data_IF_386168943829
#
_entry.id   IF_386168943829
#
_cell.length_a   1.000
_cell.length_b   1.000
_cell.length_c   1.000
_cell.angle_alpha   90.00
_cell.angle_beta   90.00
_cell.angle_gamma   90.00
#
_symmetry.space_group_name_H-M   'P 1'
#
loop_
_entity.id
_entity.type
_entity.pdbx_description
1 polymer ?
#
# COMPACT_ATOMS: atom_id res chain seq x y z
N UNK A 1 23.39 7.05 0.86
CA UNK A 1 22.59 8.00 0.09
C UNK A 1 21.07 8.00 0.80
N UNK A 2 20.02 8.87 0.59
CA UNK A 2 19.01 8.81 1.29
C UNK A 2 18.12 7.95 0.66
N UNK A 3 17.61 6.76 1.48
CA UNK A 3 16.36 5.72 1.37
C UNK A 3 14.78 6.68 1.19
N UNK A 4 14.82 6.94 -0.47
CA UNK A 4 13.74 8.24 -1.01
C UNK A 4 12.83 6.38 -1.55
N UNK A 5 11.49 7.48 -1.20
CA UNK A 5 10.21 6.04 -1.44
C UNK A 5 9.84 6.33 -2.90
N UNK A 6 10.05 5.34 -3.39
CA UNK A 6 9.69 4.94 -4.96
C UNK A 6 8.31 5.24 -5.46
N UNK A 7 7.36 4.90 -4.54
CA UNK A 7 6.06 5.38 -4.58
C UNK A 7 5.48 6.85 -4.58
N UNK A 8 5.07 6.94 -5.41
CA UNK A 8 4.44 8.45 -5.87
C UNK A 8 3.36 8.62 -5.08
N UNK A 9 2.81 9.58 -4.44
CA UNK A 9 1.35 10.07 -3.63
C UNK A 9 1.25 8.73 -2.57
N UNK A 10 2.22 8.62 -1.82
CA UNK A 10 1.30 7.49 -0.98
C UNK A 10 0.68 8.04 0.52
N UNK A 11 0.72 9.40 0.60
CA UNK A 11 -0.48 9.66 1.55
C UNK A 11 -2.22 9.98 0.75
N UNK A 12 -2.14 10.43 -0.11
CA UNK A 12 -3.13 11.12 -1.14
C UNK A 12 -3.00 12.86 -1.10
N UNK A 13 -2.06 13.05 -0.77
CA UNK A 13 -1.96 14.66 -1.09
C UNK A 13 -2.29 15.19 -2.31
N UNK A 14 -2.25 14.47 -3.68
CA UNK A 14 -2.84 14.59 -4.84
C UNK A 14 -3.74 13.36 -5.26
N UNK A 15 -4.66 13.29 -4.29
CA UNK A 15 -6.01 12.78 -4.81
C UNK A 15 -5.34 10.95 -4.78
N UNK A 16 -5.84 10.98 -6.24
CA UNK A 16 -5.88 9.74 -6.52
C UNK A 16 -5.04 9.83 -7.71
N UNK A 17 -3.99 11.03 -8.10
CA UNK A 17 -2.72 10.89 -8.68
C UNK A 17 -1.49 9.64 -8.86
N UNK A 18 -1.38 9.16 -9.60
CA UNK A 18 0.26 8.28 -9.90
C UNK A 18 -0.70 6.70 -9.48
N UNK A 19 -2.31 6.43 -8.73
CA UNK A 19 -2.65 5.22 -8.76
C UNK A 19 -3.27 4.74 -9.78
N UNK A 20 -2.99 3.40 -10.39
CA UNK A 20 -3.84 2.55 -11.29
C UNK A 20 -5.03 2.31 -10.06
N UNK A 21 -6.04 2.66 -10.45
CA UNK A 21 -7.25 1.65 -9.62
C UNK A 21 -7.28 1.04 -10.41
N UNK A 22 -7.48 -0.55 -9.81
CA UNK A 22 -7.72 -1.68 -10.58
C UNK A 22 -9.22 -2.32 -10.32
N UNK A 23 -9.78 -2.18 -8.79
CA UNK A 23 -10.55 -2.35 -8.51
C UNK A 23 -11.53 -1.13 -7.89
N UNK A 24 -13.05 -0.34 -7.71
CA UNK A 24 -13.17 0.60 -7.77
C UNK A 24 -14.70 0.38 -7.14
N UNK A 25 -14.85 -0.30 -6.30
CA UNK A 25 -16.66 -0.95 -5.94
C UNK A 25 -17.02 0.24 -4.53
N UNK A 26 -18.71 0.16 -4.67
CA UNK A 26 -19.45 1.15 -3.72
C UNK A 26 -19.42 2.37 -4.03
N UNK A 27 -18.93 3.20 -3.01
CA UNK A 27 -19.07 4.87 -3.06
C UNK A 27 -17.27 5.35 -3.46
N UNK A 28 -16.61 4.40 -4.46
CA UNK A 28 -14.85 4.33 -5.03
C UNK A 28 -14.45 4.59 -3.23
N UNK A 29 -12.78 5.20 -3.87
CA UNK A 29 -12.08 5.52 -3.26
C UNK A 29 -12.23 7.03 -2.90
N UNK A 30 -12.02 7.11 -1.67
CA UNK A 30 -11.77 8.82 -0.98
C UNK A 30 -11.06 8.88 -0.34
N UNK A 31 -9.92 10.04 -0.72
CA UNK A 31 -9.21 10.53 0.04
C UNK A 31 -9.83 11.84 1.00
N UNK A 32 -9.15 11.08 2.69
CA UNK A 32 -10.05 11.86 3.90
C UNK A 32 -8.81 12.91 4.34
N UNK A 33 -9.19 14.08 5.13
CA UNK A 33 -7.87 14.27 6.39
C UNK A 33 -8.06 13.60 7.51
N UNK A 34 -7.06 13.93 7.92
CA UNK A 34 -6.58 13.18 9.37
C UNK A 34 -6.97 14.39 10.88
N UNK A 35 -7.29 13.41 11.68
CA UNK A 35 -7.42 12.00 12.03
C UNK A 35 -9.07 12.12 11.14
N UNK A 36 -9.37 10.89 10.66
CA UNK A 36 -10.61 10.72 9.86
C UNK A 36 -11.85 10.14 10.95
N UNK A 37 -13.25 10.17 10.44
CA UNK A 37 -14.35 9.89 11.49
C UNK A 37 -14.24 8.70 12.28
N UNK A 38 -14.48 8.79 13.42
CA UNK A 38 -14.50 7.33 14.30
C UNK A 38 -12.88 6.59 13.91
N UNK A 39 -11.98 7.36 13.88
CA UNK A 39 -10.92 6.89 13.03
C UNK A 39 -9.82 7.64 15.03
N UNK A 40 -8.71 6.96 15.23
CA UNK A 40 -7.44 7.22 15.20
C UNK A 40 -6.46 8.39 14.65
N UNK A 41 -5.54 8.98 15.10
CA UNK A 41 -4.49 10.30 14.71
C UNK A 41 -3.50 9.12 14.17
N UNK A 42 -2.76 9.12 13.06
CA UNK A 42 -1.18 8.58 12.86
C UNK A 42 -0.24 9.40 13.78
N UNK A 43 0.84 8.45 13.86
CA UNK A 43 1.46 8.75 15.13
C UNK A 43 2.17 9.72 13.96
N UNK A 44 2.75 9.98 13.04
CA UNK A 44 3.40 10.81 12.20
C UNK A 44 2.34 12.37 11.97
N UNK A 45 2.92 13.50 12.35
CA UNK A 45 2.35 14.61 11.85
C UNK A 45 2.50 14.80 10.65
N UNK A 46 3.43 14.62 10.12
CA UNK A 46 3.86 15.52 8.28
C UNK A 46 2.34 14.04 7.57
N UNK A 47 1.85 13.42 8.34
CA UNK A 47 0.99 12.63 7.50
C UNK A 47 -0.20 12.93 7.80
N UNK A 48 -0.75 13.92 6.51
CA UNK A 48 -2.37 15.10 6.86
C UNK A 48 -3.47 14.09 5.87
N UNK A 49 -3.05 13.30 5.48
CA UNK A 49 -4.23 12.17 5.01
C UNK A 49 -4.87 10.68 4.44
N UNK A 50 -5.41 10.50 3.82
CA UNK A 50 -5.05 8.95 4.25
C UNK A 50 -6.53 8.67 2.71
N UNK A 51 -6.21 7.42 1.98
CA UNK A 51 -6.92 6.79 1.51
C UNK A 51 -7.86 5.83 2.26
N UNK A 52 -9.29 6.15 1.70
CA UNK A 52 -10.56 5.07 2.52
C UNK A 52 -11.53 4.50 1.64
N UNK A 53 -12.07 3.45 2.01
CA UNK A 53 -12.03 2.19 1.05
C UNK A 53 -13.62 2.04 1.01
N UNK A 54 -14.38 1.79 0.16
CA UNK A 54 -16.34 1.96 0.58
C UNK A 54 -16.21 0.44 0.92
N UNK A 55 -17.84 0.30 0.48
CA UNK A 55 -18.20 -1.39 1.12
C UNK A 55 -18.25 -2.37 -0.06
N UNK A 56 -17.41 -2.09 -1.25
CA UNK A 56 -17.12 -3.26 -2.40
C UNK A 56 -16.26 -3.00 -2.17
N UNK A 57 -14.77 -3.97 -2.85
CA UNK A 57 -13.66 -4.10 -3.20
C UNK A 57 -13.12 -2.70 -3.71
N UNK A 58 -12.57 -2.00 -3.34
CA UNK A 58 -11.47 -1.37 -3.38
C UNK A 58 -10.14 -2.03 -4.04
N UNK A 59 -9.06 -1.48 -5.01
CA UNK A 59 -7.76 -1.48 -5.49
C UNK A 59 -7.47 -0.91 -5.86
N UNK A 60 -5.97 -0.46 -5.72
CA UNK A 60 -5.34 0.58 -6.30
C UNK A 60 -3.48 -0.23 -6.16
N UNK A 61 -3.15 0.23 -7.60
CA UNK A 61 -1.67 -0.24 -7.71
C UNK A 61 -0.92 0.93 -8.30
N UNK A 62 0.18 0.58 -8.04
CA UNK A 62 1.53 1.44 -8.77
C UNK A 62 2.55 0.56 -9.32
N UNK A 63 2.85 0.56 -10.38
CA UNK A 63 3.89 -0.24 -10.86
C UNK A 63 5.40 0.69 -10.97
N UNK A 64 6.60 0.78 -10.24
CA UNK A 64 7.77 1.50 -10.43
C UNK A 64 8.50 0.12 -11.11
N UNK A 65 9.16 1.42 -11.83
CA UNK A 65 10.26 1.47 -12.90
C UNK A 65 11.41 1.68 -12.33
N UNK A 66 12.46 0.67 -12.22
CA UNK A 66 13.46 0.80 -11.48
C UNK A 66 14.70 1.59 -12.53
N UNK A 67 14.69 1.61 -13.53
CA UNK A 67 15.56 2.26 -14.72
C UNK A 67 14.95 3.98 -14.92
N UNK A 68 13.71 3.67 -14.85
CA UNK A 68 13.29 5.40 -14.61
C UNK A 68 13.59 6.10 -13.29
N UNK A 69 13.62 5.56 -12.06
CA UNK A 69 14.20 6.04 -11.08
C UNK A 69 15.46 5.81 -10.57
N UNK A 70 16.49 5.68 -11.78
CA UNK A 70 17.37 5.40 -11.90
C UNK A 70 18.84 4.62 -11.49
N UNK A 71 18.41 3.78 -11.20
CA UNK A 71 18.82 2.39 -10.85
C UNK A 71 19.70 1.70 -11.89
N UNK A 72 20.44 1.37 -12.01
CA UNK A 72 21.32 0.33 -13.23
C UNK A 72 20.93 -0.81 -12.84
N UNK A 73 20.68 -1.15 -14.34
CA UNK A 73 20.42 -2.69 -14.17
C UNK A 73 21.26 -3.84 -13.68
N UNK A 74 22.74 -3.79 -14.45
CA UNK A 74 23.68 -4.68 -13.80
C UNK A 74 23.68 -4.41 -12.04
N UNK A 75 23.58 -3.14 -11.31
CA UNK A 75 23.39 -3.23 -9.73
C UNK A 75 22.42 -4.24 -9.66
N UNK A 76 21.09 -3.98 -10.16
CA UNK A 76 19.88 -4.73 -9.69
C UNK A 76 20.53 -6.26 -9.40
N UNK A 77 21.22 -6.68 -10.73
CA UNK A 77 21.38 -7.93 -11.10
C UNK A 77 22.12 -8.66 -10.29
N UNK A 78 23.43 -7.93 -9.73
CA UNK A 78 24.61 -8.18 -9.19
C UNK A 78 24.73 -8.20 -7.33
N UNK A 79 23.69 -7.21 -7.26
CA UNK A 79 24.02 -6.60 -5.90
C UNK A 79 22.90 -7.09 -5.29
N UNK A 80 21.95 -7.05 -6.13
CA UNK A 80 20.14 -7.62 -5.60
C UNK A 80 20.16 -6.88 -4.54
N UNK A 81 20.05 -5.55 -4.33
CA UNK A 81 19.90 -4.92 -3.04
C UNK A 81 18.15 -5.27 -2.31
N UNK A 82 18.12 -4.95 -1.02
CA UNK A 82 17.05 -5.47 0.11
C UNK A 82 16.56 -4.02 -0.67
N UNK A 83 15.07 -4.85 -1.18
CA UNK A 83 13.37 -3.89 -1.45
C UNK A 83 13.37 -4.06 0.19
N UNK A 84 12.74 -2.94 0.73
CA UNK A 84 11.88 -2.99 1.56
C UNK A 84 10.40 -2.06 1.54
N UNK A 85 9.29 -2.92 1.44
CA UNK A 85 7.76 -2.34 1.74
C UNK A 85 7.29 -1.96 2.92
N UNK A 86 6.91 -0.83 2.79
CA UNK A 86 5.90 -0.91 4.25
C UNK A 86 4.61 -0.11 3.78
N UNK A 87 3.53 -0.35 4.51
CA UNK A 87 2.16 0.09 4.17
C UNK A 87 1.52 0.38 5.63
N UNK A 88 0.84 1.38 5.67
CA UNK A 88 -0.16 1.47 7.02
C UNK A 88 -1.42 1.49 6.89
N UNK A 89 -2.26 0.36 7.57
CA UNK A 89 -3.76 0.60 7.15
C UNK A 89 -4.75 0.55 9.04
N UNK A 90 -5.42 0.94 8.93
CA UNK A 90 -7.00 1.04 10.06
C UNK A 90 -7.60 0.53 9.87
N UNK A 91 -8.96 0.83 10.53
CA UNK A 91 -10.43 0.62 10.30
C UNK A 91 -10.85 1.68 11.00
N UNK A 92 -12.48 2.14 11.12
CA UNK A 92 -13.02 3.14 11.64
C UNK A 92 -13.40 1.88 13.28
N UNK A 93 -13.29 2.38 14.55
CA UNK A 93 -14.09 2.10 15.60
C UNK A 93 -15.80 1.68 15.71
N UNK A 94 -16.36 2.05 14.40
CA UNK A 94 -17.74 1.94 14.40
C UNK A 94 -18.02 0.59 12.91
N UNK A 95 -17.24 0.12 12.50
CA UNK A 95 -17.16 -0.37 11.64
C UNK A 95 -16.14 -1.33 11.19
N UNK A 96 -16.20 -2.63 11.23
CA UNK A 96 -15.22 -3.44 10.34
C UNK A 96 -14.36 -3.57 9.18
N UNK A 97 -13.41 -3.47 8.54
CA UNK A 97 -13.13 -4.00 7.29
C UNK A 97 -12.11 -4.97 7.05
N UNK A 98 -11.83 -5.44 5.65
CA UNK A 98 -10.88 -5.86 5.69
C UNK A 98 -9.59 -5.45 4.72
N UNK A 99 -8.54 -5.66 5.27
CA UNK A 99 -7.63 -5.10 4.51
C UNK A 99 -6.54 -6.62 3.11
N UNK A 100 -6.05 -5.67 2.07
CA UNK A 100 -5.13 -6.76 1.56
C UNK A 100 -4.18 -6.25 1.05
N UNK A 101 -3.04 -6.95 0.34
CA UNK A 101 -1.38 -6.04 0.18
C UNK A 101 -1.33 -7.46 -0.48
N UNK A 102 -0.70 -7.17 -2.02
CA UNK A 102 -0.09 -8.13 -2.73
C UNK A 102 1.33 -6.81 -3.51
N UNK A 103 2.83 -7.58 -3.56
CA UNK A 103 3.66 -6.68 -3.52
C UNK A 103 4.44 -7.83 -4.52
N UNK A 104 4.85 -7.70 -5.89
CA UNK A 104 5.67 -8.54 -6.78
C UNK A 104 7.17 -7.59 -7.39
N UNK A 105 7.90 -8.37 -7.10
CA UNK A 105 9.11 -8.05 -7.61
C UNK A 105 9.18 -8.67 -9.20
N UNK A 106 9.39 -8.02 -10.16
CA UNK A 106 8.85 -8.18 -11.81
C UNK A 106 9.88 -8.20 -12.64
N UNK A 107 10.28 -9.10 -13.68
CA UNK A 107 11.60 -9.22 -14.81
C UNK A 107 10.96 -8.24 -15.30
N UNK A 108 11.90 -7.54 -16.92
CA UNK A 108 11.88 -6.86 -18.09
C UNK A 108 10.17 -7.67 -18.76
N UNK A 109 10.17 -8.37 -18.57
CA UNK A 109 9.01 -9.16 -19.53
C UNK A 109 7.80 -8.85 -18.50
N UNK A 110 8.05 -8.57 -17.28
CA UNK A 110 6.73 -8.29 -16.19
C UNK A 110 6.06 -9.40 -15.49
N UNK A 111 7.19 -10.47 -15.70
CA UNK A 111 6.87 -12.24 -15.23
C UNK A 111 7.64 -11.86 -13.34
N UNK A 112 6.78 -12.56 -12.86
CA UNK A 112 6.48 -12.95 -11.33
C UNK A 112 8.56 -13.31 -10.80
N UNK A 113 9.18 -12.90 -10.39
CA UNK A 113 10.46 -12.94 -9.64
C UNK A 113 9.86 -13.76 -8.05
N UNK A 114 9.39 -12.68 -7.38
CA UNK A 114 9.24 -13.44 -5.76
C UNK A 114 8.26 -12.20 -5.52
N UNK A 115 6.79 -13.01 -5.01
CA UNK A 115 5.78 -11.66 -4.71
C UNK A 115 5.55 -12.34 -2.65
N UNK A 116 5.26 -11.03 -2.00
CA UNK A 116 4.69 -10.52 -1.26
C UNK A 116 3.64 -10.89 -0.86
N UNK A 117 2.76 -11.42 -0.40
CA UNK A 117 0.62 -11.58 -0.31
C UNK A 117 0.78 -12.35 1.13
N UNK A 118 0.75 -11.60 1.90
CA UNK A 118 0.11 -11.70 3.52
C UNK A 118 -1.24 -12.66 3.31
N UNK A 119 -1.68 -12.84 4.09
CA UNK A 119 -3.16 -13.25 4.53
C UNK A 119 -4.09 -11.73 4.35
N UNK A 120 -5.15 -11.95 3.94
CA UNK A 120 -6.06 -11.01 4.39
C UNK A 120 -6.08 -10.53 5.94
N UNK A 121 -6.19 -9.71 6.42
CA UNK A 121 -6.71 -9.03 7.22
C UNK A 121 -8.13 -8.63 7.30
N UNK A 122 -8.80 -8.98 8.63
CA UNK A 122 -9.86 -8.68 9.13
C UNK A 122 -9.85 -7.69 10.54
N UNK A 123 -10.09 -6.67 10.75
CA UNK A 123 -10.88 -5.89 11.37
C UNK A 123 -11.95 -5.71 12.44
N UNK A 124 -12.22 -6.19 13.21
CA UNK A 124 -13.37 -6.16 14.00
C UNK A 124 -13.71 -5.07 15.32
N UNK A 125 -14.30 -3.91 15.26
CA UNK A 125 -13.83 -2.77 15.58
C UNK A 125 -14.95 -3.50 17.77
N UNK A 126 -15.08 -4.56 17.30
CA UNK A 126 -15.61 -5.32 18.71
C UNK A 126 -14.32 -6.32 19.44
N UNK A 127 -13.21 -5.75 18.97
CA UNK A 127 -12.52 -7.04 19.16
C UNK A 127 -10.95 -6.40 19.12
N UNK A 128 -10.88 -5.48 18.13
CA UNK A 128 -9.37 -4.93 17.82
C UNK A 128 -9.74 -3.27 18.02
N UNK A 129 -8.34 -2.93 18.11
CA UNK A 129 -7.99 -1.04 19.06
C UNK A 129 -8.32 -0.32 17.95
N UNK A 130 -8.58 -0.36 16.59
CA UNK A 130 -8.94 0.04 15.45
C UNK A 130 -7.58 1.35 15.01
N UNK A 131 -6.34 1.36 15.67
CA UNK A 131 -5.48 1.70 15.45
C UNK A 131 -4.54 1.57 14.19
N UNK A 132 -3.92 2.35 13.58
CA UNK A 132 -2.96 2.75 12.94
C UNK A 132 -1.65 1.09 12.99
N UNK A 133 -2.13 0.16 12.17
CA UNK A 133 -1.25 -1.15 11.89
C UNK A 133 -0.03 -0.72 10.80
N UNK A 134 0.94 -0.94 11.08
CA UNK A 134 2.02 -0.98 10.18
C UNK A 134 2.31 -2.72 9.59
N UNK A 135 2.25 -2.72 8.38
CA UNK A 135 2.94 -4.23 7.58
C UNK A 135 4.32 -3.89 7.13
N UNK A 136 5.40 -4.60 7.05
CA UNK A 136 6.24 -4.39 6.55
C UNK A 136 7.04 -5.76 5.90
N UNK A 137 7.56 -5.21 5.05
CA UNK A 137 8.06 -6.94 4.21
C UNK A 137 9.71 -6.36 3.59
N UNK A 138 10.69 -7.38 3.49
CA UNK A 138 11.87 -7.16 2.61
C UNK A 138 12.49 -8.07 1.85
N UNK A 139 11.77 -7.59 0.86
CA UNK A 139 12.45 -9.04 -0.27
C UNK A 139 14.20 -8.82 -0.56
N UNK A 140 14.92 -9.89 -0.08
CA UNK A 140 15.95 -10.55 -0.07
C UNK A 140 16.87 -11.76 -1.22
N UNK A 141 17.29 -11.73 -1.87
CA UNK A 141 18.03 -12.91 -1.99
C UNK A 141 17.22 -13.21 -3.07
N UNK A 142 16.14 -12.56 -3.94
CA UNK A 142 15.24 -12.93 -4.87
C UNK A 142 16.10 -13.16 -6.50
N UNK A 143 17.40 -13.15 -6.38
CA UNK A 143 17.65 -13.15 -7.45
C UNK A 143 18.21 -12.38 -8.73
N UNK A 144 18.82 -12.53 -10.11
CA UNK A 144 18.87 -11.32 -11.22
C UNK A 144 17.61 -11.37 -11.43
N UNK A 145 17.55 -10.07 -12.36
CA UNK A 145 16.34 -9.65 -13.26
C UNK A 145 15.60 -8.86 -12.93
N UNK A 146 15.90 -8.36 -11.85
CA UNK A 146 14.42 -7.23 -11.33
C UNK A 146 14.61 -5.96 -12.19
N UNK A 147 13.04 -5.69 -12.50
CA UNK A 147 12.97 -4.54 -13.44
C UNK A 147 11.93 -3.56 -12.72
N UNK A 148 10.64 -4.18 -12.60
CA UNK A 148 9.91 -3.48 -11.57
C UNK A 148 8.90 -3.86 -10.28
N UNK A 149 8.55 -3.08 -9.28
CA UNK A 149 8.13 -3.28 -8.19
C UNK A 149 6.54 -2.81 -8.62
N UNK A 150 5.58 -3.91 -8.36
CA UNK A 150 4.08 -4.10 -8.28
C UNK A 150 3.83 -4.09 -7.19
N UNK A 151 3.17 -2.68 -6.87
CA UNK A 151 2.50 -2.52 -5.37
C UNK A 151 1.26 -2.31 -5.35
N UNK A 152 0.57 -3.49 -5.22
CA UNK A 152 -1.17 -3.28 -4.89
C UNK A 152 -1.65 -3.39 -3.63
N UNK A 153 -2.39 -2.64 -2.58
CA UNK A 153 -3.54 -2.78 -1.71
C UNK A 153 -4.79 -2.28 -1.85
N UNK A 154 -5.48 -2.52 -0.89
CA UNK A 154 -7.01 -1.77 -0.17
C UNK A 154 -7.66 -3.27 0.42
N UNK A 155 -8.97 -2.82 0.14
CA UNK A 155 -10.45 -3.82 0.70
C UNK A 155 -11.20 -3.02 0.61
N UNK A 156 -12.18 -3.59 1.71
CA UNK A 156 -13.72 -3.02 1.92
C UNK A 156 -14.18 -3.42 3.15
N UNK A 157 -15.45 -2.59 3.49
CA UNK A 157 -15.49 -2.59 4.69
C UNK A 157 -16.42 -4.42 5.00
N UNK A 158 -16.81 -4.60 6.07
CA UNK A 158 -17.76 -5.86 6.61
C UNK A 158 -19.25 -5.98 6.95
N UNK A 159 -19.80 -4.98 6.38
CA UNK A 159 -21.24 -4.43 7.08
C UNK A 159 -22.23 -4.22 5.87
N UNK A 160 -21.47 -3.89 4.58
CA UNK A 160 -21.94 -3.14 3.64
C UNK A 160 -22.70 -2.28 3.73
N UNK A 161 -21.97 -0.84 4.45
CA UNK A 161 -22.90 -0.21 4.98
C UNK A 161 -22.05 1.28 3.51
N UNK A 162 -23.86 1.45 3.05
CA UNK A 162 -23.15 2.65 2.06
C UNK A 162 -22.43 3.91 2.68
N UNK A 163 -21.25 4.64 1.78
CA UNK A 163 -20.20 5.34 2.49
C UNK A 163 -18.93 4.29 2.34
N UNK A 164 -17.87 5.61 3.35
CA UNK A 164 -16.70 4.67 3.63
C UNK A 164 -16.11 4.12 4.41
N UNK A 165 -16.94 3.15 4.64
CA UNK A 165 -16.92 2.56 6.24
C UNK A 165 -15.76 1.22 5.75
N UNK A 166 -14.66 1.20 4.72
CA UNK A 166 -13.93 0.05 4.55
C UNK A 166 -12.43 0.11 5.19
N UNK A 167 -11.54 -0.16 5.12
CA UNK A 167 -10.10 -0.20 5.11
C UNK A 167 -9.58 1.47 4.58
N UNK A 168 -9.14 2.22 5.83
CA UNK A 168 -8.19 3.49 5.49
C UNK A 168 -6.52 2.60 5.43
N UNK A 169 -6.26 3.02 4.76
CA UNK A 169 -4.65 3.03 4.02
C UNK A 169 -3.67 4.34 3.44
N UNK A 170 -2.47 4.19 4.25
CA UNK A 170 -1.52 5.50 4.21
C UNK A 170 -0.28 5.46 4.35
N UNK A 171 0.64 6.08 4.38
CA UNK A 171 2.09 6.26 4.45
C UNK A 171 2.71 4.75 3.78
N UNK A 172 2.59 4.26 2.34
CA UNK A 172 3.11 3.40 1.65
C UNK A 172 4.33 3.78 0.88
N UNK A 173 5.41 3.02 1.48
CA UNK A 173 6.40 3.16 0.96
C UNK A 173 7.00 1.93 0.25
N UNK A 174 7.93 2.04 -0.63
CA UNK A 174 9.02 0.91 -1.55
C UNK A 174 10.55 1.70 -1.57
N UNK A 175 11.41 1.28 -0.39
CA UNK A 175 12.79 1.51 -0.66
C UNK A 175 13.76 0.48 -0.79
N UNK A 176 14.32 0.70 -2.13
CA UNK A 176 16.14 0.69 -1.85
C UNK A 176 17.04 0.04 -1.34
N UNK A 177 18.05 -0.35 -1.12
CA UNK A 177 19.26 -0.12 -0.52
C UNK A 177 20.21 -1.08 -1.16
N UNK A 178 20.62 0.26 -2.03
CA UNK A 178 22.16 -0.31 -2.42
C UNK A 178 23.62 0.17 -1.78
#
# INVERSE_FOLDING_TARGET
MTRENLLKNPNGDEDMEFWELTENGGCQWRVEDMPGDCGHAFSDETVTKYFSTSFQQCLKRQVVDLAAEGFTLEDLDFVQPSVTVQDWYCSRTDCGCVYQLAVGLLDENQELIQEFKPDIVSLDPFIDDCSWKQITHVFSDYGPGLRYISFEHGGQDSKYWDGWYGVRVTGSSVTIDL
#
